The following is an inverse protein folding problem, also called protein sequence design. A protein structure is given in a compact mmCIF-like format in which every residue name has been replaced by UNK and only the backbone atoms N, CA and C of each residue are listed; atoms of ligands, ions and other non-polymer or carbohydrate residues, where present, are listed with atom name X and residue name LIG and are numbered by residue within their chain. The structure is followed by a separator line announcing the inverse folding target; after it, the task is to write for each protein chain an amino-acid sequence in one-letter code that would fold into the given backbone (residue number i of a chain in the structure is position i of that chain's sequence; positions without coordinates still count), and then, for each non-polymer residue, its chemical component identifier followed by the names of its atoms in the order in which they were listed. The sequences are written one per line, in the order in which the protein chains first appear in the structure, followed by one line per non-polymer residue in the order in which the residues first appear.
data_IF_830309963924
#
_entry.id   IF_830309963924
#
_cell.length_a   1.000
_cell.length_b   1.000
_cell.length_c   1.000
_cell.angle_alpha   90.00
_cell.angle_beta   90.00
_cell.angle_gamma   90.00
#
_symmetry.space_group_name_H-M   'P 1'
#
loop_
_entity.id
_entity.type
_entity.pdbx_description
1 polymer ?
#
# COMPACT_ATOMS: atom_id res chain seq x y z
N UNK A 1 26.71 -10.13 -5.23
CA UNK A 1 25.64 -10.41 -4.41
C UNK A 1 25.52 -8.80 -3.94
N UNK A 2 26.34 -7.80 -3.54
CA UNK A 2 26.32 -7.02 -3.26
C UNK A 2 25.50 -5.51 -4.74
N UNK A 3 25.36 -5.72 -5.75
CA UNK A 3 24.78 -4.89 -6.85
C UNK A 3 23.47 -5.16 -6.57
N UNK A 4 22.76 -5.74 -5.83
CA UNK A 4 21.43 -5.71 -5.67
C UNK A 4 20.90 -5.40 -4.55
N UNK A 5 21.44 -4.65 -3.75
CA UNK A 5 21.21 -4.15 -2.99
C UNK A 5 20.78 -2.19 -2.97
N UNK A 6 20.75 -1.74 -4.44
CA UNK A 6 20.09 -0.42 -4.55
C UNK A 6 18.84 -1.15 -5.13
N UNK A 7 18.14 -1.61 -5.62
CA UNK A 7 17.59 -2.48 -6.47
C UNK A 7 16.44 -3.08 -5.29
N UNK A 8 16.51 -3.58 -3.97
CA UNK A 8 16.09 -4.12 -2.99
C UNK A 8 15.67 -2.42 -2.34
N UNK A 9 16.54 -1.61 -1.96
CA UNK A 9 16.02 -0.58 -1.21
C UNK A 9 14.77 0.14 -2.27
N UNK A 10 15.18 0.44 -3.29
CA UNK A 10 14.36 1.04 -4.22
C UNK A 10 12.99 0.37 -4.06
N UNK A 11 12.94 -1.01 -4.21
CA UNK A 11 11.60 -1.68 -4.40
C UNK A 11 10.98 -1.44 -2.92
N UNK A 12 11.72 -1.82 -1.81
CA UNK A 12 11.75 -1.66 -0.66
C UNK A 12 10.92 -0.27 -0.13
N UNK A 13 11.58 1.11 -0.68
CA UNK A 13 10.40 2.05 -0.73
C UNK A 13 9.50 2.52 -1.48
N UNK A 14 8.94 2.01 -2.63
CA UNK A 14 8.04 1.66 -3.47
C UNK A 14 6.87 1.12 -2.83
N UNK A 15 7.11 -0.02 -2.25
CA UNK A 15 6.19 -1.20 -1.62
C UNK A 15 5.78 -0.82 -0.30
N UNK A 16 6.21 0.07 0.36
CA UNK A 16 6.89 0.88 1.58
C UNK A 16 5.86 2.15 1.42
N UNK A 17 5.88 2.63 0.43
CA UNK A 17 4.72 3.80 0.53
C UNK A 17 3.68 3.46 -0.22
N UNK A 18 3.64 2.32 -1.11
CA UNK A 18 2.09 2.22 -1.32
C UNK A 18 1.30 1.74 -0.56
N UNK A 19 1.98 0.53 0.71
CA UNK A 19 1.24 0.22 1.38
C UNK A 19 1.06 1.44 3.36
N UNK A 20 1.88 2.71 3.08
CA UNK A 20 1.56 2.98 3.83
C UNK A 20 0.66 4.10 3.04
N UNK A 21 0.64 4.41 2.36
CA UNK A 21 -0.79 5.53 1.69
C UNK A 21 -2.18 5.06 1.75
N UNK A 22 -1.84 3.73 1.90
CA UNK A 22 -3.09 2.77 1.93
C UNK A 22 -3.73 2.91 3.17
N UNK A 23 -2.64 3.12 3.71
CA UNK A 23 -3.27 2.71 5.57
C UNK A 23 -3.25 4.16 5.95
N UNK A 24 -3.08 5.47 5.53
CA UNK A 24 -3.85 6.78 5.58
C UNK A 24 -5.27 6.68 4.59
N UNK A 25 -5.34 6.16 3.73
CA UNK A 25 -5.84 6.65 2.73
C UNK A 25 -7.29 5.52 3.97
N UNK A 26 -7.50 4.40 4.32
CA UNK A 26 -8.51 3.77 5.28
C UNK A 26 -8.36 4.57 6.75
N UNK A 27 -6.89 5.46 7.18
CA UNK A 27 -7.68 6.26 8.61
C UNK A 27 -8.58 7.18 8.00
N UNK A 28 -8.20 8.09 7.09
CA UNK A 28 -9.32 9.63 6.58
C UNK A 28 -10.41 8.58 6.48
N UNK A 29 -10.99 7.45 5.08
CA UNK A 29 -12.06 7.23 5.41
C UNK A 29 -13.13 6.58 6.38
N UNK A 30 -12.16 5.90 7.37
CA UNK A 30 -12.66 5.44 8.62
C UNK A 30 -12.82 6.92 9.54
N UNK A 31 -12.08 7.42 9.55
CA UNK A 31 -12.67 9.13 10.53
C UNK A 31 -13.61 10.03 9.80
N UNK A 32 -14.16 10.13 8.42
CA UNK A 32 -14.78 10.71 7.96
C UNK A 32 -16.09 9.65 8.00
N UNK A 33 -16.04 8.58 7.77
CA UNK A 33 -17.44 7.81 7.74
C UNK A 33 -17.69 7.14 8.99
N UNK A 34 -16.85 6.77 9.82
CA UNK A 34 -16.76 5.79 10.54
C UNK A 34 -17.51 4.42 10.02
N UNK A 35 -16.92 4.24 8.64
CA UNK A 35 -17.46 2.82 8.01
C UNK A 35 -15.92 2.08 7.53
N UNK A 36 -15.40 0.92 8.01
CA UNK A 36 -15.12 0.35 6.66
C UNK A 36 -15.37 -0.24 5.71
N UNK A 37 -14.23 0.10 4.54
CA UNK A 37 -14.40 -0.11 3.43
C UNK A 37 -13.58 -1.45 3.06
N UNK A 38 -14.11 -2.47 2.94
CA UNK A 38 -13.71 -3.94 2.64
C UNK A 38 -13.78 -3.74 1.04
N UNK A 39 -14.09 -3.25 0.02
CA UNK A 39 -13.99 -3.29 -1.25
C UNK A 39 -12.46 -2.34 -1.98
N UNK A 40 -11.94 -1.33 -0.78
CA UNK A 40 -11.18 -0.88 -0.35
C UNK A 40 -9.67 -1.94 -0.51
N UNK A 41 -9.87 -3.19 0.51
CA UNK A 41 -8.78 -4.00 0.26
C UNK A 41 -8.86 -5.32 -0.96
N UNK A 42 -9.64 -5.42 -1.52
CA UNK A 42 -9.87 -6.33 -2.98
C UNK A 42 -9.16 -4.83 -4.04
N UNK A 43 -9.52 -3.69 -3.94
CA UNK A 43 -8.81 -3.30 -4.92
C UNK A 43 -7.04 -3.32 -5.04
N UNK A 44 -6.81 -3.22 -3.67
CA UNK A 44 -5.21 -3.32 -2.89
C UNK A 44 -5.12 -4.93 -3.86
N UNK A 45 -5.78 -5.92 -3.29
CA UNK A 45 -5.23 -7.49 -4.14
C UNK A 45 -5.28 -7.71 -5.80
N UNK A 46 -6.00 -6.57 -6.52
CA UNK A 46 -6.44 -6.69 -7.59
C UNK A 46 -5.44 -5.83 -8.61
N UNK A 47 -4.86 -4.79 -7.79
CA UNK A 47 -3.85 -4.11 -7.85
C UNK A 47 -2.14 -4.69 -7.98
N UNK A 48 -2.29 -5.95 -7.30
CA UNK A 48 -1.58 -6.76 -7.15
C UNK A 48 -0.90 -7.77 -8.14
N UNK A 49 -2.26 -8.53 -8.94
CA UNK A 49 -2.38 -9.62 -9.71
C UNK A 49 -1.83 -9.24 -11.46
N UNK A 50 -2.14 -7.40 -11.32
CA UNK A 50 -1.81 -6.49 -12.77
C UNK A 50 -0.17 -6.15 -12.54
#
# INVERSE_FOLDING_TARGET
MLSLLPLLVVNGVVFGAIYGLNAVGFSVMYNATNIINFAQGEFLMLGGML
#
